data_IF_453283750803
#
_entry.id   IF_453283750803
#
_cell.length_a   1.000
_cell.length_b   1.000
_cell.length_c   1.000
_cell.angle_alpha   90.00
_cell.angle_beta   90.00
_cell.angle_gamma   90.00
#
_symmetry.space_group_name_H-M   'P 1'
#
loop_
_entity.id
_entity.type
_entity.pdbx_description
1 polymer ?
#
# COMPACT_ATOMS: atom_id res chain seq x y z
N UNK A 1 29.68 52.00 39.99
CA UNK A 1 29.97 50.57 39.43
C UNK A 1 28.53 50.15 39.20
N UNK A 2 28.81 49.12 37.92
CA UNK A 2 27.75 48.35 36.96
C UNK A 2 26.51 48.51 37.84
N UNK A 3 25.37 49.49 37.07
CA UNK A 3 24.30 48.63 37.05
C UNK A 3 24.08 47.37 36.12
N UNK A 4 24.20 46.05 36.57
CA UNK A 4 24.09 45.00 35.87
C UNK A 4 22.21 45.02 35.28
N UNK A 5 22.68 44.64 34.11
CA UNK A 5 21.13 44.98 32.95
C UNK A 5 21.13 43.29 32.60
N UNK A 6 20.40 42.65 33.64
CA UNK A 6 20.23 41.23 33.63
C UNK A 6 18.96 40.56 33.75
N UNK A 7 18.33 41.36 33.85
CA UNK A 7 16.55 41.27 33.35
C UNK A 7 16.00 41.17 31.87
N UNK A 8 16.73 41.58 31.53
CA UNK A 8 16.34 41.68 29.53
C UNK A 8 16.47 40.24 28.89
N UNK A 9 17.14 39.53 29.28
CA UNK A 9 17.87 37.87 28.32
C UNK A 9 16.82 36.72 29.24
N UNK A 10 15.69 37.04 29.65
CA UNK A 10 14.78 35.43 29.61
C UNK A 10 13.44 35.72 29.30
N UNK A 11 13.18 36.55 28.56
CA UNK A 11 12.04 36.99 28.18
C UNK A 11 11.96 36.36 26.58
N UNK A 12 13.10 36.18 25.82
CA UNK A 12 13.28 35.37 24.61
C UNK A 12 12.76 33.67 24.68
N UNK A 13 11.61 33.73 25.29
CA UNK A 13 10.90 32.55 24.98
C UNK A 13 10.50 32.73 23.21
N UNK A 14 11.48 32.13 22.23
CA UNK A 14 11.24 31.98 21.07
C UNK A 14 9.78 31.84 20.79
N UNK A 15 8.82 32.55 20.85
CA UNK A 15 7.17 32.27 20.33
C UNK A 15 7.84 31.53 19.38
N UNK A 16 7.24 29.94 19.04
CA UNK A 16 7.06 29.50 17.47
C UNK A 16 6.51 30.45 16.61
N UNK A 17 7.46 30.56 15.34
CA UNK A 17 7.17 31.82 14.81
C UNK A 17 6.01 31.18 13.69
N UNK A 18 4.79 31.52 14.68
CA UNK A 18 3.38 31.11 14.00
C UNK A 18 2.81 30.82 12.41
N UNK A 19 3.75 31.96 11.54
CA UNK A 19 3.41 31.92 10.10
C UNK A 19 3.99 30.37 9.59
N UNK A 20 5.16 29.67 9.77
CA UNK A 20 5.38 28.67 9.47
C UNK A 20 4.97 27.18 10.03
N UNK A 21 4.30 27.27 11.25
CA UNK A 21 3.18 26.47 11.76
C UNK A 21 2.15 26.32 10.61
N UNK A 22 1.96 27.52 10.88
CA UNK A 22 0.66 27.24 9.67
C UNK A 22 0.59 26.78 8.47
N UNK A 23 1.68 27.38 7.71
CA UNK A 23 1.88 27.04 6.66
C UNK A 23 2.25 25.12 6.30
N UNK A 24 2.42 25.08 7.39
CA UNK A 24 3.23 23.27 7.73
C UNK A 24 1.75 22.62 7.72
N UNK A 25 0.38 23.19 8.99
CA UNK A 25 -0.87 22.90 8.80
C UNK A 25 -1.47 22.55 7.19
N UNK A 26 -1.23 23.78 6.87
CA UNK A 26 -2.20 23.59 5.39
C UNK A 26 -1.31 22.98 4.54
N UNK A 27 -0.36 22.52 4.29
CA UNK A 27 0.60 21.69 3.72
C UNK A 27 0.11 20.09 3.80
N UNK A 28 0.06 19.87 5.11
CA UNK A 28 -0.44 18.58 5.78
C UNK A 28 -2.08 18.60 5.67
N UNK A 29 -2.95 19.49 5.68
CA UNK A 29 -4.52 19.15 5.44
C UNK A 29 -4.80 18.70 3.89
N UNK A 30 -3.57 19.77 2.74
CA UNK A 30 -3.66 19.52 1.60
C UNK A 30 -3.71 18.04 1.10
N UNK A 31 -2.29 18.18 1.76
CA UNK A 31 -1.35 16.59 1.42
C UNK A 31 -3.13 15.18 1.86
N UNK A 32 -3.46 15.41 2.81
CA UNK A 32 -4.49 14.75 3.67
C UNK A 32 -5.59 14.58 2.35
N UNK A 33 -6.10 16.08 2.07
CA UNK A 33 -7.11 16.04 1.01
C UNK A 33 -6.91 15.28 -0.55
N UNK A 34 -5.67 15.09 -1.01
CA UNK A 34 -5.30 14.56 -1.92
C UNK A 34 -4.92 12.74 -1.84
N UNK A 35 -4.71 12.33 -0.90
CA UNK A 35 -4.82 10.89 0.12
C UNK A 35 -6.40 10.57 -0.36
N UNK A 36 -7.30 11.51 -0.08
CA UNK A 36 -8.83 11.37 -0.04
C UNK A 36 -9.58 11.28 -1.53
N UNK A 37 -8.84 11.75 -2.30
CA UNK A 37 -9.26 11.59 -3.96
C UNK A 37 -9.73 10.19 -4.69
N UNK A 38 -10.78 10.75 -5.23
CA UNK A 38 -11.37 9.24 -5.25
C UNK A 38 -10.46 8.53 -6.36
N UNK A 39 -10.03 9.33 -7.06
CA UNK A 39 -8.49 8.43 -8.24
C UNK A 39 -7.63 7.83 -7.89
N UNK A 40 -7.36 8.19 -6.40
CA UNK A 40 -6.17 7.49 -5.39
C UNK A 40 -7.03 6.46 -4.42
N UNK A 41 -7.92 6.10 -4.41
CA UNK A 41 -9.06 5.17 -3.53
C UNK A 41 -9.07 4.10 -4.62
N UNK A 42 -9.44 4.63 -5.86
CA UNK A 42 -9.72 3.11 -6.94
C UNK A 42 -7.99 2.41 -6.71
N UNK A 43 -7.06 3.47 -6.89
CA UNK A 43 -5.74 2.75 -7.38
C UNK A 43 -5.48 2.20 -5.97
N UNK A 44 -5.64 2.31 -4.83
CA UNK A 44 -5.39 1.73 -3.44
C UNK A 44 -5.89 0.38 -3.39
N UNK A 45 -7.35 0.06 -3.99
CA UNK A 45 -8.18 -0.70 -4.08
C UNK A 45 -7.89 -1.88 -4.92
N UNK A 46 -7.02 -1.41 -6.24
CA UNK A 46 -6.64 -2.04 -7.33
C UNK A 46 -5.36 -3.12 -6.97
N UNK A 47 -4.84 -2.01 -6.37
CA UNK A 47 -3.20 -2.25 -5.50
C UNK A 47 -3.49 -3.46 -4.87
N UNK A 48 -4.14 -3.17 -3.77
CA UNK A 48 -4.49 -4.02 -2.52
C UNK A 48 -4.80 -5.46 -3.15
N UNK A 49 -6.00 -5.49 -4.38
CA UNK A 49 -6.65 -6.41 -4.41
C UNK A 49 -5.42 -7.36 -5.71
N UNK A 50 -4.54 -6.61 -6.15
CA UNK A 50 -3.27 -7.17 -6.77
C UNK A 50 -2.35 -7.56 -6.11
N UNK A 51 -2.07 -7.31 -4.91
CA UNK A 51 -1.20 -7.98 -3.92
C UNK A 51 -1.83 -8.91 -3.39
N UNK A 52 -3.52 -9.39 -3.13
CA UNK A 52 -3.72 -10.38 -2.45
C UNK A 52 -3.91 -10.98 -3.55
N UNK A 53 -4.24 -11.40 -4.78
CA UNK A 53 -3.67 -11.89 -5.73
C UNK A 53 -2.39 -12.83 -5.89
N UNK A 54 -1.15 -11.98 -5.60
CA UNK A 54 -0.16 -12.39 -5.27
C UNK A 54 -0.08 -13.41 -4.75
N UNK A 55 -0.45 -12.47 -2.67
CA UNK A 55 0.18 -13.49 -2.02
C UNK A 55 -0.44 -14.72 -2.07
N UNK A 56 -1.45 -14.77 -2.16
CA UNK A 56 -2.61 -16.33 -2.60
C UNK A 56 -1.94 -17.33 -3.41
N UNK A 57 -1.14 -16.35 -4.90
CA UNK A 57 0.00 -17.18 -5.54
C UNK A 57 1.16 -17.90 -5.06
N UNK A 58 1.56 -16.72 -3.88
CA UNK A 58 2.70 -17.73 -3.12
C UNK A 58 2.45 -18.44 -2.53
N UNK A 59 1.35 -18.71 -1.99
CA UNK A 59 0.59 -19.94 -1.05
C UNK A 59 0.39 -21.11 -1.82
N UNK A 60 -0.08 -20.84 -2.69
CA UNK A 60 -0.08 -21.96 -4.00
C UNK A 60 0.81 -22.53 -4.16
N UNK A 61 1.70 -21.55 -4.48
CA UNK A 61 3.66 -22.08 -5.01
C UNK A 61 4.17 -23.08 -3.54
N UNK A 62 4.23 -22.56 -2.70
CA UNK A 62 4.69 -23.02 -0.99
C UNK A 62 3.90 -24.10 -0.92
N UNK A 63 2.86 -24.20 -1.33
CA UNK A 63 2.06 -25.80 -0.73
C UNK A 63 1.99 -26.35 -1.87
N UNK A 64 2.55 -26.42 -3.05
CA UNK A 64 2.68 -27.47 -4.39
C UNK A 64 3.78 -28.33 -3.89
N UNK A 65 3.16 -29.80 -4.05
CA UNK A 65 4.40 -30.82 -3.61
C UNK A 65 5.69 -30.50 -4.07
N UNK A 66 5.52 -29.80 -5.70
CA UNK A 66 6.69 -29.92 -6.41
C UNK A 66 6.73 -27.78 -6.98
N UNK A 67 7.23 -27.00 -6.27
CA UNK A 67 6.82 -25.94 -6.67
C UNK A 67 7.28 -25.56 -8.25
N UNK A 68 6.11 -24.91 -8.49
CA UNK A 68 6.38 -24.42 -10.15
C UNK A 68 5.81 -25.87 -11.09
N UNK A 69 5.80 -27.06 -11.05
CA UNK A 69 5.33 -27.86 -11.68
C UNK A 69 4.00 -28.95 -11.15
N UNK A 70 3.59 -28.61 -9.75
CA UNK A 70 2.28 -29.26 -9.97
C UNK A 70 1.77 -28.31 -8.22
N UNK A 71 0.84 -27.65 -8.47
CA UNK A 71 0.78 -26.78 -9.72
C UNK A 71 1.42 -26.10 -10.45
N UNK A 72 0.96 -26.05 -11.58
CA UNK A 72 2.34 -24.63 -12.65
C UNK A 72 1.54 -23.55 -12.66
N UNK A 73 2.58 -22.78 -12.21
CA UNK A 73 2.53 -21.64 -11.90
C UNK A 73 1.97 -20.54 -13.15
N UNK A 74 1.35 -19.57 -13.73
CA UNK A 74 0.53 -19.01 -14.53
C UNK A 74 1.54 -18.54 -15.04
N UNK A 75 2.70 -17.57 -14.52
CA UNK A 75 3.86 -17.28 -14.59
C UNK A 75 5.14 -18.40 -15.28
N UNK A 76 4.62 -19.31 -15.44
CA UNK A 76 6.09 -20.51 -15.33
C UNK A 76 6.09 -20.87 -17.28
N UNK A 77 7.38 -20.67 -17.39
CA UNK A 77 7.96 -20.93 -18.50
C UNK A 77 6.79 -22.20 -19.64
N UNK A 78 6.28 -22.15 -20.83
CA UNK A 78 5.42 -22.49 -21.89
C UNK A 78 5.99 -24.27 -21.59
N UNK A 79 7.24 -24.47 -21.74
CA UNK A 79 7.17 -25.60 -21.84
C UNK A 79 6.68 -26.80 -20.25
N UNK A 80 7.51 -25.99 -19.11
CA UNK A 80 6.87 -26.74 -17.91
C UNK A 80 5.39 -26.46 -17.76
N UNK A 81 4.35 -25.75 -18.66
CA UNK A 81 2.98 -25.92 -18.33
C UNK A 81 2.54 -26.43 -19.63
N UNK A 82 2.89 -26.65 -20.55
CA UNK A 82 2.40 -28.04 -21.59
C UNK A 82 2.98 -29.61 -20.92
N UNK A 83 4.19 -29.79 -20.26
CA UNK A 83 4.63 -31.14 -19.82
C UNK A 83 3.49 -31.36 -18.92
N UNK A 84 2.91 -30.43 -17.83
CA UNK A 84 1.76 -30.75 -16.10
C UNK A 84 0.47 -30.70 -16.76
N UNK A 85 0.01 -31.01 -18.26
CA UNK A 85 -1.12 -30.96 -18.88
C UNK A 85 -2.39 -30.33 -18.21
N UNK A 86 -2.34 -29.23 -17.02
CA UNK A 86 -3.18 -27.98 -16.72
C UNK A 86 -2.38 -27.16 -16.65
N UNK A 87 -2.72 -25.94 -17.69
CA UNK A 87 -2.23 -24.71 -17.34
C UNK A 87 -2.33 -23.41 -16.84
N UNK A 88 -3.69 -24.08 -15.91
CA UNK A 88 -4.21 -23.13 -14.94
C UNK A 88 -4.93 -24.05 -14.09
N UNK A 89 -4.20 -24.02 -12.47
CA UNK A 89 -5.24 -24.83 -11.57
C UNK A 89 -6.11 -23.95 -11.08
N UNK A 90 -7.31 -24.75 -10.77
CA UNK A 90 -8.57 -23.65 -10.06
C UNK A 90 -8.24 -22.60 -9.06
N UNK A 91 -7.21 -23.41 -8.19
CA UNK A 91 -6.71 -22.41 -7.03
C UNK A 91 -6.07 -21.07 -7.61
N UNK A 92 -5.39 -20.91 -8.55
CA UNK A 92 -5.12 -19.96 -9.20
C UNK A 92 -5.93 -18.55 -9.67
N UNK A 93 -7.46 -19.80 -10.10
CA UNK A 93 -8.71 -18.89 -10.84
C UNK A 93 -8.93 -17.85 -9.44
N UNK A 94 -9.18 -19.10 -8.46
CA UNK A 94 -9.91 -18.86 -7.40
C UNK A 94 -8.88 -17.25 -6.84
N UNK A 95 -7.92 -17.24 -6.57
CA UNK A 95 -6.85 -16.40 -6.44
C UNK A 95 -7.88 -15.01 -6.80
N UNK A 96 -7.47 -14.88 -8.43
CA UNK A 96 -8.06 -14.09 -9.15
C UNK A 96 -9.78 -13.76 -8.45
N UNK A 97 -10.01 -14.52 -8.37
CA UNK A 97 -11.51 -14.27 -8.51
C UNK A 97 -11.85 -13.26 -6.85
N UNK A 98 -10.99 -13.98 -5.81
CA UNK A 98 -11.03 -13.35 -4.11
C UNK A 98 -10.52 -12.07 -4.69
N UNK A 99 -9.19 -11.66 -4.90
CA UNK A 99 -8.25 -10.73 -5.46
C UNK A 99 -9.61 -9.38 -5.61
N UNK A 100 -10.32 -9.87 -6.99
CA UNK A 100 -10.92 -8.83 -7.55
C UNK A 100 -12.31 -8.45 -6.63
N UNK A 101 -12.81 -9.92 -6.16
CA UNK A 101 -13.68 -9.28 -4.95
C UNK A 101 -13.24 -8.33 -4.22
N UNK A 102 -12.02 -8.56 -3.21
CA UNK A 102 -11.39 -7.32 -2.09
C UNK A 102 -11.70 -6.20 -2.84
N UNK A 103 -11.02 -5.67 -4.16
CA UNK A 103 -10.38 -4.78 -4.87
C UNK A 103 -11.89 -4.18 -4.87
N UNK A 104 -13.17 -5.04 -5.31
CA UNK A 104 -14.34 -4.37 -5.41
C UNK A 104 -15.08 -4.05 -4.13
N UNK A 105 -14.89 -4.60 -2.93
CA UNK A 105 -15.51 -4.63 -1.85
C UNK A 105 -14.76 -3.47 -1.14
N UNK A 106 -13.38 -3.04 -1.12
CA UNK A 106 -12.80 -1.87 -0.63
C UNK A 106 -12.98 -0.60 -1.07
N UNK A 107 -12.95 -0.61 -2.53
CA UNK A 107 -13.58 0.58 -3.34
C UNK A 107 -15.43 0.73 -3.07
N UNK A 108 -15.92 0.07 -2.61
CA UNK A 108 -17.23 0.14 -1.94
C UNK A 108 -17.47 0.53 -0.50
N UNK A 109 -16.32 0.05 0.37
CA UNK A 109 -16.77 0.33 1.63
C UNK A 109 -15.74 1.65 2.02
N UNK A 110 -14.94 2.41 1.07
CA UNK A 110 -14.07 3.77 1.30
C UNK A 110 -14.56 4.61 0.43
#
# INVERSE_FOLDING_TARGET
>A
MSHIKFSDQKNSKVSPSILPTLFCLIFLLIFWQIIQSPWIQILKSLTGGILLVYYTWEIIYFDSQVPGIQPTSPLSPSTIRYDSGSTLHMNYYMALIHGAFFALFLNWWT
#
